data_IF_284505596374
#
_entry.id   IF_284505596374
#
_cell.length_a   1.000
_cell.length_b   1.000
_cell.length_c   1.000
_cell.angle_alpha   90.00
_cell.angle_beta   90.00
_cell.angle_gamma   90.00
#
_symmetry.space_group_name_H-M   'P 1'
#
loop_
_entity.id
_entity.type
_entity.pdbx_description
1 polymer ?
#
# COMPACT_ATOMS: atom_id res chain seq x y z
N UNK A 1 28.79 3.37 -10.08
CA UNK A 1 27.78 2.21 -9.45
C UNK A 1 26.85 2.24 -10.01
N UNK A 2 26.14 1.53 -10.54
CA UNK A 2 24.80 1.63 -11.45
C UNK A 2 23.93 1.53 -10.30
N UNK A 3 22.48 2.00 -11.09
CA UNK A 3 21.29 2.11 -10.04
C UNK A 3 20.89 1.76 -9.54
N UNK A 4 20.75 -0.23 -9.86
CA UNK A 4 20.20 -0.67 -8.72
C UNK A 4 21.24 -1.22 -7.81
N UNK A 5 22.52 -1.36 -8.33
CA UNK A 5 23.82 -1.65 -6.82
C UNK A 5 23.02 -0.14 -5.76
N UNK A 6 22.91 1.19 -6.49
CA UNK A 6 22.61 2.25 -5.24
C UNK A 6 21.47 1.89 -4.53
N UNK A 7 20.85 1.55 -5.27
CA UNK A 7 19.33 0.67 -4.83
C UNK A 7 19.74 0.08 -3.81
N UNK A 8 20.11 -1.26 -4.03
CA UNK A 8 20.46 -2.31 -2.95
C UNK A 8 21.35 -1.66 -2.08
N UNK A 9 21.79 -1.03 -2.20
CA UNK A 9 23.33 -0.50 -1.21
C UNK A 9 22.45 0.09 -0.20
N UNK A 10 21.07 0.56 -0.07
CA UNK A 10 20.55 1.62 1.00
C UNK A 10 19.17 1.38 1.10
N UNK A 11 18.90 -0.27 0.92
CA UNK A 11 17.56 -1.01 1.01
C UNK A 11 16.90 -0.35 2.20
N UNK A 12 15.85 0.10 2.24
CA UNK A 12 14.63 0.19 3.85
C UNK A 12 14.64 -1.32 4.47
N UNK A 13 14.51 -1.22 5.13
CA UNK A 13 13.89 -2.62 6.25
C UNK A 13 12.44 -1.72 7.19
N UNK A 14 11.30 -2.49 6.22
CA UNK A 14 10.04 -2.03 6.51
C UNK A 14 9.67 -3.47 7.58
N UNK A 15 9.09 -2.90 9.00
CA UNK A 15 8.63 -3.54 10.33
C UNK A 15 7.02 -3.16 9.74
N UNK A 16 7.04 -4.44 9.89
CA UNK A 16 5.15 -4.44 9.92
C UNK A 16 3.94 -4.67 11.15
N UNK A 17 3.36 -4.21 12.18
CA UNK A 17 2.34 -4.97 13.41
C UNK A 17 2.23 -6.19 13.22
N UNK A 18 2.63 -7.07 14.02
CA UNK A 18 2.19 -8.09 14.33
C UNK A 18 0.58 -8.82 14.09
N UNK A 19 0.02 -8.69 13.26
CA UNK A 19 -1.71 -9.04 12.58
C UNK A 19 -2.07 -8.93 11.41
N UNK A 20 -0.46 -8.53 10.19
CA UNK A 20 -0.91 -7.65 9.91
C UNK A 20 -1.02 -8.62 8.09
N UNK A 21 -2.07 -8.61 7.41
CA UNK A 21 -2.48 -9.91 6.24
C UNK A 21 -1.33 -9.43 5.19
N UNK A 22 -1.78 -8.15 4.89
CA UNK A 22 -0.72 -7.58 3.44
C UNK A 22 0.33 -7.08 3.40
N UNK A 23 1.44 -7.64 2.55
CA UNK A 23 2.70 -7.51 2.51
C UNK A 23 3.06 -6.81 1.51
N UNK A 24 4.33 -6.15 1.11
CA UNK A 24 4.24 -5.56 -0.81
C UNK A 24 4.94 -6.89 -2.01
N UNK A 25 4.18 -6.30 -3.11
CA UNK A 25 3.85 -7.51 -3.38
C UNK A 25 4.19 -7.07 -4.78
N UNK A 26 4.56 -8.02 -6.27
CA UNK A 26 4.61 -7.60 -7.68
C UNK A 26 2.87 -6.89 -8.13
N UNK A 27 2.93 -6.07 -8.58
CA UNK A 27 1.73 -5.45 -9.35
C UNK A 27 1.26 -6.11 -10.01
N UNK A 28 2.13 -6.97 -11.05
CA UNK A 28 1.91 -8.06 -11.93
C UNK A 28 0.50 -8.97 -12.48
N UNK A 29 0.83 -9.65 -10.96
CA UNK A 29 -0.29 -10.54 -10.58
C UNK A 29 -1.40 -10.04 -10.16
N UNK A 30 -1.55 -8.77 -9.44
CA UNK A 30 -2.32 -7.98 -8.58
C UNK A 30 -3.36 -7.29 -9.97
N UNK A 31 -2.47 -6.77 -10.97
CA UNK A 31 -3.52 -6.39 -12.11
C UNK A 31 -3.78 -7.85 -13.22
N UNK A 32 -3.85 -9.04 -12.92
CA UNK A 32 -3.76 -9.75 -13.46
C UNK A 32 -5.22 -10.65 -12.83
N UNK A 33 -5.60 -10.35 -11.74
CA UNK A 33 -6.64 -10.44 -10.86
C UNK A 33 -7.55 -9.74 -11.05
N UNK A 34 -7.57 -8.16 -11.45
CA UNK A 34 -8.09 -7.18 -11.67
C UNK A 34 -9.04 -7.23 -13.03
N UNK A 35 -10.33 -6.82 -12.75
CA UNK A 35 -11.04 -6.52 -13.83
C UNK A 35 -10.90 -5.17 -14.24
N UNK A 36 -10.87 -4.51 -15.32
CA UNK A 36 -10.91 -2.80 -15.70
C UNK A 36 -12.48 -2.72 -15.64
N UNK A 37 -12.48 -1.68 -15.33
CA UNK A 37 -14.17 -1.03 -15.26
C UNK A 37 -13.91 0.23 -15.66
N UNK A 38 -15.51 0.85 -16.33
CA UNK A 38 -15.19 2.40 -16.58
C UNK A 38 -17.01 2.64 -15.67
N UNK A 39 -17.29 3.70 -15.30
CA UNK A 39 -17.96 4.36 -14.63
C UNK A 39 -18.32 5.93 -14.85
N UNK A 40 -19.16 5.93 -15.30
CA UNK A 40 -19.91 7.13 -16.17
C UNK A 40 -20.96 8.15 -14.52
N UNK A 41 -20.74 9.30 -15.13
CA UNK A 41 -20.98 10.53 -13.80
C UNK A 41 -22.84 9.66 -13.12
N UNK A 42 -23.32 9.14 -14.46
CA UNK A 42 -24.45 8.80 -13.88
C UNK A 42 -24.65 7.29 -13.64
N UNK A 43 -23.54 6.60 -13.12
CA UNK A 43 -23.35 5.77 -12.28
C UNK A 43 -23.21 4.10 -12.97
N UNK A 44 -23.59 4.20 -13.98
CA UNK A 44 -23.70 2.77 -15.08
C UNK A 44 -22.56 2.66 -15.16
N UNK A 45 -21.73 1.46 -14.61
CA UNK A 45 -20.38 0.42 -14.99
C UNK A 45 -20.72 -0.70 -15.91
N UNK A 46 -19.57 -0.23 -17.14
CA UNK A 46 -19.07 -1.44 -18.02
C UNK A 46 -17.33 -2.05 -17.58
N UNK A 47 -17.65 -3.07 -17.64
CA UNK A 47 -16.39 -4.03 -17.63
C UNK A 47 -15.57 -3.88 -19.29
N UNK A 48 -14.40 -3.18 -19.18
CA UNK A 48 -13.55 -3.14 -20.44
C UNK A 48 -12.94 -4.31 -20.64
N UNK A 49 -12.29 -4.68 -19.40
CA UNK A 49 -11.22 -6.06 -19.23
C UNK A 49 -12.15 -6.83 -18.41
N UNK A 50 -12.43 -8.30 -18.32
CA UNK A 50 -12.57 -8.87 -17.61
C UNK A 50 -11.56 -9.76 -16.54
N UNK A 51 -11.79 -10.25 -15.63
CA UNK A 51 -10.36 -10.41 -15.18
C UNK A 51 -9.66 -11.36 -15.69
N UNK A 52 -8.45 -11.79 -15.38
CA UNK A 52 -7.41 -12.90 -16.24
C UNK A 52 -7.12 -12.23 -17.22
N UNK A 53 -7.63 -11.49 -18.05
CA UNK A 53 -7.06 -11.17 -19.10
C UNK A 53 -6.12 -9.50 -19.39
N UNK A 54 -6.52 -9.28 -18.28
CA UNK A 54 -5.33 -7.67 -17.72
C UNK A 54 -3.96 -8.09 -17.59
N UNK A 55 -3.04 -7.50 -18.20
CA UNK A 55 -1.44 -6.66 -17.98
C UNK A 55 -1.47 -6.14 -17.62
N UNK A 56 -0.25 -5.73 -17.32
CA UNK A 56 0.42 -3.97 -16.82
C UNK A 56 0.72 -3.28 -18.49
N UNK A 57 1.12 -4.21 -19.33
CA UNK A 57 0.95 -3.43 -20.49
C UNK A 57 -0.26 -2.94 -21.41
N UNK A 58 -1.20 -3.74 -20.94
CA UNK A 58 -2.63 -3.58 -21.53
C UNK A 58 -3.40 -2.71 -20.77
N UNK A 59 -3.22 -2.72 -19.49
CA UNK A 59 -3.59 -1.64 -18.34
C UNK A 59 -2.49 -0.10 -18.96
N UNK A 60 -1.96 0.08 -19.39
CA UNK A 60 -1.51 0.96 -20.08
C UNK A 60 -1.65 1.43 -21.09
N UNK A 61 -2.73 0.71 -21.78
CA UNK A 61 -3.07 1.23 -23.39
C UNK A 61 -4.43 2.04 -23.08
N UNK A 62 -5.30 2.14 -21.77
CA UNK A 62 -6.08 2.87 -21.38
C UNK A 62 -5.70 4.34 -20.42
N UNK A 63 -4.48 5.06 -20.99
CA UNK A 63 -4.20 6.21 -20.65
C UNK A 63 -5.10 7.45 -20.76
N UNK A 64 -5.86 7.24 -21.38
CA UNK A 64 -6.89 8.58 -21.47
C UNK A 64 -8.19 7.76 -21.07
N UNK A 65 -8.67 8.55 -20.30
CA UNK A 65 -10.22 8.20 -19.75
C UNK A 65 -11.38 9.33 -20.38
N UNK A 66 -12.37 8.98 -21.18
CA UNK A 66 -13.48 9.66 -21.22
C UNK A 66 -13.77 10.58 -20.21
N UNK A 67 -14.14 12.19 -20.63
CA UNK A 67 -15.03 12.99 -20.10
C UNK A 67 -15.80 12.63 -19.36
N UNK A 68 -16.19 12.68 -17.86
CA UNK A 68 -17.38 12.44 -17.13
C UNK A 68 -17.97 11.12 -17.02
N UNK A 69 -16.44 10.24 -16.90
CA UNK A 69 -16.20 8.52 -16.81
C UNK A 69 -15.13 8.61 -15.83
N UNK A 70 -15.01 7.21 -15.18
CA UNK A 70 -13.48 7.32 -14.17
C UNK A 70 -13.56 5.78 -14.12
N UNK A 71 -11.99 5.69 -14.70
CA UNK A 71 -11.23 3.99 -14.86
C UNK A 71 -10.78 3.52 -13.87
N UNK A 72 -11.33 2.87 -13.26
CA UNK A 72 -10.86 1.92 -11.78
C UNK A 72 -10.37 0.43 -12.33
N UNK A 73 -9.54 -0.18 -11.31
CA UNK A 73 -9.52 -1.62 -11.34
C UNK A 73 -10.77 -2.23 -9.76
N UNK A 74 -11.09 -3.24 -9.99
CA UNK A 74 -11.84 -4.11 -9.12
C UNK A 74 -11.28 -5.73 -9.27
N UNK A 75 -10.10 -5.51 -7.75
CA UNK A 75 -9.58 -6.57 -7.34
C UNK A 75 -10.23 -8.05 -6.90
N UNK A 76 -11.63 -7.00 -5.57
CA UNK A 76 -12.81 -7.99 -5.03
C UNK A 76 -13.31 -7.78 -5.89
N UNK A 77 -13.92 -9.00 -6.49
CA UNK A 77 -15.49 -8.92 -7.76
C UNK A 77 -16.39 -8.97 -6.69
N UNK A 78 -16.63 -9.60 -5.65
CA UNK A 78 -17.55 -9.64 -4.41
C UNK A 78 -16.74 -10.13 -3.59
N UNK A 79 -17.37 -9.33 -2.34
CA UNK A 79 -17.01 -9.49 -0.87
C UNK A 79 -17.33 -10.98 -0.18
N UNK A 80 -16.75 -11.81 0.69
CA UNK A 80 -17.26 -12.60 1.33
C UNK A 80 -18.81 -12.85 1.48
N UNK A 81 -19.23 -14.18 1.73
CA UNK A 81 -20.42 -14.19 2.32
C UNK A 81 -20.30 -14.23 3.52
N UNK A 82 -21.96 -14.49 4.44
CA UNK A 82 -21.37 -14.78 5.80
C UNK A 82 -20.95 -16.04 6.45
N UNK A 83 -20.80 -17.27 5.61
CA UNK A 83 -20.49 -18.29 5.86
C UNK A 83 -19.04 -18.26 5.69
N UNK A 84 -18.91 -18.13 4.62
CA UNK A 84 -17.85 -18.06 3.98
C UNK A 84 -16.46 -17.00 4.72
N UNK A 85 -17.09 -15.57 5.85
CA UNK A 85 -16.32 -15.10 6.29
C UNK A 85 -16.43 -15.35 7.58
N UNK A 86 -17.13 -16.13 8.30
CA UNK A 86 -17.25 -16.96 9.40
C UNK A 86 -16.11 -18.41 9.05
N UNK A 87 -16.01 -18.75 7.98
CA UNK A 87 -14.79 -19.75 7.58
C UNK A 87 -13.79 -18.75 7.72
N UNK A 88 -13.73 -17.81 6.93
CA UNK A 88 -12.36 -17.01 7.29
C UNK A 88 -12.16 -16.75 8.68
N UNK A 89 -12.74 -16.54 9.15
CA UNK A 89 -12.55 -15.23 10.65
C UNK A 89 -12.24 -17.26 11.51
N UNK A 90 -12.68 -18.35 11.39
CA UNK A 90 -12.04 -19.65 11.56
C UNK A 90 -11.04 -20.12 11.49
N UNK A 91 -10.00 -19.90 10.71
CA UNK A 91 -8.31 -19.96 10.05
C UNK A 91 -7.61 -19.85 11.29
N UNK A 92 -7.00 -21.14 11.40
CA UNK A 92 -6.26 -21.65 12.51
C UNK A 92 -4.74 -20.63 12.66
N UNK A 93 -4.29 -20.52 11.41
CA UNK A 93 -3.33 -19.43 10.84
C UNK A 93 -3.38 -18.07 10.79
N UNK A 94 -4.53 -18.01 11.09
CA UNK A 94 -5.22 -16.38 10.84
C UNK A 94 -4.29 -15.63 11.77
N UNK A 95 -3.20 -14.34 10.99
CA UNK A 95 -2.64 -13.79 12.30
C UNK A 95 -4.43 -12.40 12.74
N UNK A 96 -3.57 -12.41 14.36
CA UNK A 96 -4.47 -11.65 15.21
C UNK A 96 -3.76 -10.54 16.01
N UNK A 97 -4.64 -9.09 15.54
CA UNK A 97 -4.16 -8.15 16.60
C UNK A 97 -4.42 -8.31 17.42
N UNK A 98 -3.40 -7.90 18.71
CA UNK A 98 -4.52 -7.95 19.69
C UNK A 98 -3.94 -6.16 20.32
N UNK A 99 -4.57 -5.63 20.73
CA UNK A 99 -4.50 -4.42 21.09
C UNK A 99 -4.36 -3.65 22.91
N UNK A 100 -3.70 -3.85 23.21
CA UNK A 100 -3.74 -3.11 24.63
C UNK A 100 -4.26 -2.15 25.14
N UNK A 101 -5.92 -2.60 25.18
CA UNK A 101 -6.75 -1.49 25.39
C UNK A 101 -7.91 -0.79 24.45
N UNK A 102 -8.99 -0.28 25.12
CA UNK A 102 -9.84 0.30 24.32
C UNK A 102 -9.82 1.33 23.40
N UNK A 103 -8.56 1.99 24.69
CA UNK A 103 -8.62 3.45 24.42
C UNK A 103 -7.16 4.11 24.01
N UNK A 104 -6.28 3.08 23.32
CA UNK A 104 -5.28 2.94 22.23
C UNK A 104 -5.76 3.25 21.41
N UNK A 105 -7.07 3.16 21.04
CA UNK A 105 -7.94 3.00 19.49
C UNK A 105 -7.70 4.48 18.98
N UNK A 106 -7.40 5.11 17.90
CA UNK A 106 -6.98 5.84 17.08
C UNK A 106 -7.94 7.48 17.51
N UNK A 107 -7.92 8.34 17.76
CA UNK A 107 -8.26 9.39 18.73
C UNK A 107 -9.45 10.03 17.49
N UNK A 108 -10.61 10.51 18.13
CA UNK A 108 -11.78 10.88 17.53
C UNK A 108 -11.68 11.84 16.65
N UNK A 109 -10.61 12.13 16.25
CA UNK A 109 -10.63 13.58 15.03
C UNK A 109 -10.36 12.62 13.25
N UNK A 110 -10.03 11.29 13.97
CA UNK A 110 -9.58 10.64 12.38
C UNK A 110 -11.13 10.27 12.12
N UNK A 111 -12.59 10.50 12.96
CA UNK A 111 -13.76 9.81 12.50
C UNK A 111 -14.34 10.61 11.32
N UNK A 112 -13.85 12.51 11.52
CA UNK A 112 -14.61 13.55 11.01
C UNK A 112 -13.94 14.07 9.53
N UNK A 113 -12.60 13.75 8.92
CA UNK A 113 -12.23 13.77 7.97
C UNK A 113 -12.68 12.47 7.14
N UNK A 114 -13.44 11.60 7.55
CA UNK A 114 -13.95 10.50 6.45
C UNK A 114 -15.49 10.98 6.03
N UNK A 115 -16.25 11.27 6.61
CA UNK A 115 -17.54 11.79 6.28
C UNK A 115 -17.36 12.58 4.51
N UNK A 116 -16.66 13.09 3.87
CA UNK A 116 -16.10 13.24 2.12
C UNK A 116 -16.02 12.00 1.78
N UNK A 117 -15.21 10.97 2.01
CA UNK A 117 -15.00 9.34 1.30
C UNK A 117 -16.08 8.70 1.43
N UNK A 118 -16.75 8.44 2.68
CA UNK A 118 -18.18 8.12 2.67
C UNK A 118 -19.34 7.65 2.10
N UNK A 119 -19.23 8.53 0.79
CA UNK A 119 -20.49 8.53 0.17
C UNK A 119 -20.84 7.24 -1.01
N UNK A 120 -20.21 6.05 -1.08
CA UNK A 120 -20.66 4.82 -1.78
C UNK A 120 -21.33 3.98 -0.67
N UNK A 121 -21.33 3.78 0.68
CA UNK A 121 -21.63 2.81 1.49
C UNK A 121 -23.16 2.61 2.13
N UNK A 122 -23.96 3.12 1.52
CA UNK A 122 -25.43 3.20 1.86
C UNK A 122 -26.07 1.92 1.03
N UNK A 123 -25.59 1.67 0.33
CA UNK A 123 -26.10 0.95 -0.74
C UNK A 123 -25.32 -0.54 -0.73
N UNK A 124 -25.60 -1.38 0.18
CA UNK A 124 -25.84 -2.85 -0.20
C UNK A 124 -25.80 -3.68 1.19
N UNK A 125 -26.04 -4.58 1.59
CA UNK A 125 -26.20 -5.55 2.74
C UNK A 125 -25.21 -6.14 2.92
N UNK A 126 -23.61 -5.88 2.59
CA UNK A 126 -22.18 -6.13 2.58
C UNK A 126 -21.70 -6.60 4.01
N UNK A 127 -21.40 -7.83 4.52
CA UNK A 127 -20.56 -8.13 5.90
C UNK A 127 -19.72 -7.49 6.16
N UNK A 128 -19.95 -6.48 7.09
CA UNK A 128 -18.53 -5.50 7.28
C UNK A 128 -16.85 -6.77 7.67
N UNK A 129 -16.17 -5.77 6.89
CA UNK A 129 -14.53 -6.62 6.82
C UNK A 129 -15.12 -7.78 5.34
N UNK A 130 -15.79 -8.10 4.61
CA UNK A 130 -15.81 -9.48 3.59
C UNK A 130 -15.16 -8.78 2.30
N UNK A 131 -14.94 -7.96 2.24
CA UNK A 131 -14.35 -7.05 0.97
C UNK A 131 -12.65 -7.74 1.61
N UNK A 132 -12.31 -7.06 2.54
CA UNK A 132 -11.03 -7.56 3.10
C UNK A 132 -10.52 -8.79 3.58
N UNK A 133 -11.50 -9.26 3.87
CA UNK A 133 -11.45 -11.12 3.69
C UNK A 133 -11.45 -11.74 2.73
N UNK A 134 -11.77 -11.34 1.48
CA UNK A 134 -12.15 -11.74 0.23
C UNK A 134 -10.81 -11.17 -0.53
N UNK A 135 -10.12 -9.95 -0.05
CA UNK A 135 -8.61 -9.55 -0.88
C UNK A 135 -7.53 -10.37 0.32
N UNK A 136 -7.80 -10.65 1.17
CA UNK A 136 -6.62 -11.64 2.06
C UNK A 136 -6.84 -13.21 0.98
N UNK A 137 -7.73 -13.74 0.94
CA UNK A 137 -8.00 -14.86 0.18
C UNK A 137 -6.94 -14.97 -0.86
N UNK A 138 -7.77 -14.28 -2.09
CA UNK A 138 -6.82 -13.51 -3.14
C UNK A 138 -5.64 -13.45 -3.15
N UNK A 139 -4.76 -12.49 -2.39
CA UNK A 139 -3.86 -12.32 -2.07
C UNK A 139 -2.56 -13.68 -1.30
N UNK A 140 -3.61 -14.83 -0.45
CA UNK A 140 -2.38 -15.71 0.08
C UNK A 140 -2.73 -16.61 -1.59
N UNK A 141 -4.06 -16.31 -2.58
CA UNK A 141 -3.23 -17.32 -3.59
C UNK A 141 -2.51 -16.44 -4.27
N UNK A 142 -2.35 -15.18 -4.49
CA UNK A 142 -1.04 -14.43 -5.11
C UNK A 142 0.20 -14.95 -4.58
N UNK A 143 0.18 -15.13 -3.27
CA UNK A 143 1.70 -15.64 -2.67
C UNK A 143 1.87 -17.06 -2.29
N UNK A 144 1.16 -17.95 -3.00
CA UNK A 144 1.26 -18.94 -3.38
C UNK A 144 2.20 -19.19 -4.45
N UNK A 145 1.48 -18.66 -5.59
CA UNK A 145 2.97 -18.30 -6.99
C UNK A 145 3.88 -17.92 -7.04
N UNK A 146 3.95 -16.77 -6.14
CA UNK A 146 5.32 -15.70 -5.91
C UNK A 146 5.59 -15.09 -4.25
N UNK A 147 6.08 -15.93 -3.40
CA UNK A 147 5.66 -15.44 -2.10
C UNK A 147 6.81 -14.64 -1.26
N UNK A 148 7.60 -13.66 -2.83
CA UNK A 148 8.35 -12.65 -2.54
C UNK A 148 7.92 -11.68 -2.03
N UNK A 149 8.21 -10.96 -0.98
CA UNK A 149 7.76 -9.57 -0.87
C UNK A 149 8.89 -8.87 -2.16
N UNK A 150 7.75 -7.96 -2.83
CA UNK A 150 8.75 -7.23 -3.76
C UNK A 150 8.54 -6.09 -3.52
N UNK A 151 9.21 -4.92 -3.94
CA UNK A 151 9.57 -3.34 -3.57
C UNK A 151 9.95 -2.84 -4.95
N UNK A 152 9.46 -1.52 -5.43
CA UNK A 152 10.07 -1.06 -6.84
C UNK A 152 11.34 0.12 -6.89
N UNK A 153 11.88 0.45 -7.42
CA UNK A 153 12.83 1.17 -7.02
C UNK A 153 13.26 2.11 -8.55
N UNK A 154 13.48 3.42 -8.53
CA UNK A 154 14.21 3.99 -9.35
C UNK A 154 15.03 5.42 -8.67
N UNK A 155 16.14 5.87 -9.50
CA UNK A 155 16.98 6.97 -8.90
C UNK A 155 16.62 7.73 -9.35
N UNK A 156 16.25 9.35 -8.98
CA UNK A 156 16.56 10.19 -9.59
C UNK A 156 17.78 11.34 -9.62
N UNK A 157 18.43 11.72 -10.25
CA UNK A 157 19.42 13.00 -10.20
C UNK A 157 18.95 14.17 -10.47
N UNK A 158 18.65 14.95 -9.31
CA UNK A 158 18.12 16.38 -9.62
C UNK A 158 18.67 17.21 -8.42
N UNK A 159 18.44 19.08 -8.76
CA UNK A 159 18.78 19.66 -7.75
C UNK A 159 20.06 19.34 -6.80
N UNK A 160 21.09 18.89 -7.44
CA UNK A 160 22.40 18.41 -6.54
C UNK A 160 22.42 17.14 -5.53
N UNK A 161 21.25 16.06 -5.87
CA UNK A 161 21.19 14.88 -5.42
C UNK A 161 21.07 14.05 -5.94
N UNK A 162 21.34 12.67 -5.43
CA UNK A 162 20.97 11.49 -6.09
C UNK A 162 19.68 10.83 -5.32
N UNK A 163 18.47 10.93 -5.37
CA UNK A 163 16.93 10.20 -4.83
C UNK A 163 17.19 8.75 -4.99
N UNK A 164 17.08 8.20 -4.02
CA UNK A 164 16.90 6.78 -4.18
C UNK A 164 14.97 6.98 -4.04
N UNK A 165 14.50 6.50 -4.61
CA UNK A 165 12.88 6.23 -4.20
C UNK A 165 12.44 5.10 -4.50
N UNK A 166 11.61 4.30 -2.78
CA UNK A 166 11.46 2.80 -2.55
C UNK A 166 9.90 3.06 -3.05
N UNK A 167 8.92 2.12 -3.79
CA UNK A 167 7.44 1.89 -3.93
C UNK A 167 7.71 0.78 -3.66
N UNK A 168 6.53 0.81 -2.55
CA UNK A 168 5.25 -0.23 -2.02
C UNK A 168 4.77 -0.78 -2.15
N UNK A 169 3.88 -1.53 -2.73
CA UNK A 169 2.33 -2.14 -3.48
C UNK A 169 1.90 -3.11 -2.42
N UNK A 170 0.65 -2.56 -2.04
CA UNK A 170 -0.20 -3.48 -1.29
C UNK A 170 -1.80 -3.69 -1.83
N UNK A 171 -2.19 -4.56 -2.35
CA UNK A 171 -3.45 -5.51 -3.06
C UNK A 171 -4.32 -4.52 -1.95
N UNK A 172 -4.44 -4.54 -0.49
CA UNK A 172 -5.37 -3.87 0.00
C UNK A 172 -5.10 -3.12 1.45
N UNK A 173 -5.82 -2.10 1.84
CA UNK A 173 -5.63 -1.26 3.12
C UNK A 173 -6.68 -1.40 3.69
N UNK A 174 -6.41 -2.59 4.86
CA UNK A 174 -7.53 -2.84 5.47
C UNK A 174 -7.79 -2.37 7.01
N UNK A 175 -7.14 -0.81 7.25
CA UNK A 175 -6.92 0.00 8.41
C UNK A 175 -8.29 -0.40 8.72
N UNK A 176 -9.40 -0.33 8.60
CA UNK A 176 -10.73 -0.44 9.37
C UNK A 176 -11.18 -1.98 9.80
N UNK A 177 -11.11 -2.10 8.75
CA UNK A 177 -11.41 -4.36 9.14
C UNK A 177 -10.67 -4.76 10.08
N UNK A 178 -9.64 -4.36 9.71
CA UNK A 178 -8.10 -5.33 11.15
C UNK A 178 -7.97 -4.60 12.51
N UNK A 179 -7.50 -3.15 11.92
CA UNK A 179 -7.04 -2.28 12.85
C UNK A 179 -7.80 -1.08 13.68
N UNK A 180 -9.25 -1.91 13.74
CA UNK A 180 -9.84 -0.34 14.16
C UNK A 180 -9.68 1.01 13.46
N UNK A 181 -9.43 1.39 12.70
CA UNK A 181 -9.14 2.45 11.52
C UNK A 181 -10.45 2.99 10.85
N UNK A 182 -10.27 4.16 10.37
CA UNK A 182 -11.22 4.72 9.32
C UNK A 182 -11.92 4.04 8.43
N UNK A 183 -11.06 3.54 7.29
CA UNK A 183 -11.37 2.89 5.74
C UNK A 183 -11.03 1.70 5.60
N UNK A 184 -11.31 1.37 4.81
CA UNK A 184 -10.35 0.08 4.21
C UNK A 184 -10.96 0.06 2.39
N UNK A 185 -9.87 -0.16 1.66
CA UNK A 185 -9.40 0.27 0.27
C UNK A 185 -8.53 -0.68 -0.72
N UNK A 186 -8.86 -0.91 -2.02
CA UNK A 186 -7.90 -2.04 -2.55
C UNK A 186 -6.93 -1.02 -3.12
N UNK A 187 -5.94 -1.71 -3.51
CA UNK A 187 -4.47 -1.04 -4.04
C UNK A 187 -4.50 0.03 -3.41
N UNK A 188 -3.08 -0.51 -2.17
CA UNK A 188 -1.77 0.97 -1.79
C UNK A 188 -0.70 1.23 -1.92
N UNK A 189 -0.22 2.33 -2.44
CA UNK A 189 1.29 2.65 -2.57
C UNK A 189 1.74 3.30 -1.83
N UNK A 190 2.86 2.67 -1.26
CA UNK A 190 3.79 3.58 0.14
C UNK A 190 5.10 4.14 -0.36
N UNK A 191 5.66 4.91 -0.23
CA UNK A 191 7.07 5.39 -0.60
C UNK A 191 7.77 5.77 0.43
N UNK A 192 9.32 5.52 -0.04
CA UNK A 192 10.28 6.55 0.91
C UNK A 192 11.51 6.43 -0.17
N UNK A 193 11.93 7.96 0.59
CA UNK A 193 12.92 8.82 -0.32
C UNK A 193 14.21 8.54 0.52
N UNK A 194 15.40 8.31 0.13
CA UNK A 194 16.40 8.07 0.41
C UNK A 194 17.28 9.48 -0.52
N UNK A 195 17.84 10.81 0.05
CA UNK A 195 18.51 11.42 -0.29
C UNK A 195 20.15 11.38 -0.16
N UNK A 196 20.81 11.36 -1.33
CA UNK A 196 21.73 11.37 -1.12
C UNK A 196 22.52 12.70 -1.97
N UNK A 197 24.03 12.76 -1.57
CA UNK A 197 24.78 13.66 -2.17
C UNK A 197 26.31 13.13 -2.20
N UNK A 198 26.57 13.64 -3.35
CA UNK A 198 27.89 13.04 -3.81
C UNK A 198 29.01 13.42 -2.75
N UNK A 199 30.05 12.71 -2.46
CA UNK A 199 31.13 12.90 -1.23
C UNK A 199 32.55 13.27 -2.82
N UNK A 200 33.16 14.52 -2.66
CA UNK A 200 33.89 14.80 -3.26
C UNK A 200 35.23 14.22 -3.67
N UNK A 201 35.43 13.06 -2.70
CA UNK A 201 36.16 11.55 -2.91
C UNK A 201 35.71 10.33 -2.67
N UNK A 202 34.89 9.89 -2.63
CA UNK A 202 34.16 9.11 -2.32
C UNK A 202 32.70 8.48 -2.63
N UNK A 203 32.35 6.85 -1.85
CA UNK A 203 30.69 7.02 -2.54
C UNK A 203 29.69 8.25 -1.90
N UNK A 204 28.22 8.02 -2.75
CA UNK A 204 27.65 8.97 -2.26
C UNK A 204 27.20 8.90 -0.87
N UNK A 205 26.73 9.64 0.12
CA UNK A 205 26.45 9.63 1.39
C UNK A 205 24.89 10.06 1.39
N UNK A 206 24.35 8.92 2.08
CA UNK A 206 22.86 9.64 2.44
C UNK A 206 22.62 11.01 3.81
N UNK A 207 22.30 11.44 3.29
CA UNK A 207 21.79 12.99 3.83
C UNK A 207 20.43 13.25 4.71
N UNK A 208 19.49 12.41 4.05
CA UNK A 208 18.10 12.99 4.64
C UNK A 208 17.64 11.40 4.39
N UNK A 209 16.28 11.03 4.65
CA UNK A 209 15.16 10.42 4.61
C UNK A 209 14.07 10.93 4.52
N UNK A 210 12.76 10.56 3.55
CA UNK A 210 11.94 11.17 4.13
C UNK A 210 10.75 9.53 3.60
N UNK A 211 9.15 10.17 4.40
CA UNK A 211 8.31 9.04 4.19
C UNK A 211 6.94 9.73 3.88
N UNK A 212 6.30 8.64 2.93
CA UNK A 212 4.74 9.21 2.87
C UNK A 212 4.37 8.87 4.04
N UNK A 213 3.39 10.01 4.56
CA UNK A 213 2.37 9.72 5.10
C UNK A 213 0.97 10.77 5.45
N UNK A 214 0.18 10.07 5.33
CA UNK A 214 -1.76 10.86 5.29
C UNK A 214 -1.50 12.05 5.87
N UNK A 215 -1.42 12.26 7.27
CA UNK A 215 -1.39 13.03 8.61
C UNK A 215 -0.09 14.34 8.47
N UNK A 216 0.90 14.06 7.90
CA UNK A 216 1.84 15.37 7.92
C UNK A 216 2.02 16.12 6.68
N UNK A 217 2.86 16.85 7.02
CA UNK A 217 3.40 17.15 5.42
C UNK A 217 4.45 18.28 5.77
N UNK A 218 4.91 18.41 4.55
CA UNK A 218 6.60 19.60 4.39
C UNK A 218 7.74 18.72 5.17
N UNK A 219 8.17 19.87 6.18
CA UNK A 219 9.51 19.24 6.67
C UNK A 219 9.30 18.30 7.90
N UNK A 220 7.72 17.57 8.24
CA UNK A 220 7.35 16.51 9.29
C UNK A 220 7.71 15.28 8.44
N UNK A 221 8.04 15.21 7.21
CA UNK A 221 7.62 13.97 6.42
C UNK A 221 9.45 13.70 6.08
N UNK A 222 10.32 14.24 6.63
CA UNK A 222 11.75 14.23 6.52
C UNK A 222 12.46 13.95 7.83
N UNK A 223 13.31 13.25 7.75
CA UNK A 223 14.82 13.19 9.30
C UNK A 223 16.40 13.20 8.40
N UNK A 224 16.87 13.81 9.20
CA UNK A 224 18.06 14.01 8.85
C UNK A 224 19.05 12.38 9.26
N UNK A 225 19.96 12.16 8.54
CA UNK A 225 20.26 10.51 7.95
C UNK A 225 21.38 10.34 9.70
N UNK A 226 21.47 11.81 10.21
CA UNK A 226 21.97 11.59 11.76
C UNK A 226 21.26 11.75 12.84
N UNK A 227 19.72 11.68 12.44
CA UNK A 227 18.75 11.65 13.72
C UNK A 227 19.24 11.16 14.40
N UNK A 228 18.91 11.11 15.85
CA UNK A 228 19.10 9.88 17.18
C UNK A 228 17.14 8.87 17.05
N UNK A 229 16.69 9.62 16.21
CA UNK A 229 15.33 8.93 16.36
C UNK A 229 15.49 7.84 15.27
N UNK A 230 16.01 8.07 14.74
CA UNK A 230 16.43 6.85 12.88
C UNK A 230 16.96 5.74 13.54
N UNK A 231 16.73 4.72 13.20
CA UNK A 231 17.16 3.48 13.18
C UNK A 231 17.31 3.11 11.93
N UNK A 232 19.37 2.83 12.00
CA UNK A 232 19.98 2.59 10.95
C UNK A 232 20.85 1.25 11.01
N UNK A 233 20.19 0.40 10.06
CA UNK A 233 20.90 -0.93 10.33
C UNK A 233 22.25 -0.75 9.57
N UNK A 234 23.59 -1.49 9.93
CA UNK A 234 24.53 -0.96 9.16
C UNK A 234 24.95 -0.08 8.26
N UNK A 235 24.66 1.34 8.95
CA UNK A 235 24.82 2.45 8.51
C UNK A 235 24.19 3.08 6.96
N UNK A 236 23.88 1.83 6.50
CA UNK A 236 22.99 1.90 5.49
C UNK A 236 21.38 1.73 5.30
N UNK A 237 20.89 0.92 6.31
CA UNK A 237 19.49 0.68 5.57
C UNK A 237 18.47 1.26 7.15
N UNK A 238 17.62 2.18 6.45
CA UNK A 238 17.04 3.33 7.52
C UNK A 238 15.74 2.01 7.55
N UNK A 239 15.24 1.72 9.17
CA UNK A 239 14.55 0.72 9.64
C UNK A 239 13.45 2.23 9.81
N UNK A 240 11.91 1.50 8.76
CA UNK A 240 10.56 2.03 8.54
C UNK A 240 9.26 1.18 9.68
N UNK A 241 8.68 2.21 9.95
CA UNK A 241 7.50 1.37 10.52
C UNK A 241 6.30 1.70 10.03
N UNK A 242 5.63 0.18 9.34
CA UNK A 242 4.31 1.00 8.30
C UNK A 242 3.19 1.44 9.14
N UNK A 243 2.62 1.98 8.96
CA UNK A 243 1.27 1.73 9.54
C UNK A 243 0.47 0.87 9.65
N UNK A 244 -0.34 -0.14 10.56
CA UNK A 244 -0.91 -1.06 10.43
C UNK A 244 -2.09 -1.27 9.95
N UNK A 245 -2.11 -1.93 8.91
CA UNK A 245 -3.59 -1.73 7.87
C UNK A 245 -3.24 -0.79 7.04
N UNK A 246 -2.81 0.71 7.48
CA UNK A 246 -2.98 1.60 6.55
C UNK A 246 -1.42 1.47 5.53
N UNK A 247 -0.97 1.14 6.39
CA UNK A 247 0.87 1.06 5.61
C UNK A 247 1.65 2.24 6.18
N UNK A 248 0.97 3.63 5.08
CA UNK A 248 1.40 5.32 5.59
C UNK A 248 1.64 5.41 6.94
#
# INVERSE_FOLDING_TARGET
>A
MDDVTLLRMFEPVVKFTHGEFFFPCAVDEYVRRCGLWLRSDKGQEQQLVPVGDLTTERLAQYAEVPPGQTLYLRFVDEPLDALEYQRWLSQPDKPVFHAPGRLTRVGILSRIIDSLFSLSLLARGQVPGGTAAAADVQYQAMQQQDPRCVYHGRVIRDGGYIVLQYLFFYPMNDWRSSFYGANDHESDWEQIFIYLADDTAGEPKPLWVAYASHDFHGDDLRRRWDDPELQIIADRHPVVFAGAGSHA
#
